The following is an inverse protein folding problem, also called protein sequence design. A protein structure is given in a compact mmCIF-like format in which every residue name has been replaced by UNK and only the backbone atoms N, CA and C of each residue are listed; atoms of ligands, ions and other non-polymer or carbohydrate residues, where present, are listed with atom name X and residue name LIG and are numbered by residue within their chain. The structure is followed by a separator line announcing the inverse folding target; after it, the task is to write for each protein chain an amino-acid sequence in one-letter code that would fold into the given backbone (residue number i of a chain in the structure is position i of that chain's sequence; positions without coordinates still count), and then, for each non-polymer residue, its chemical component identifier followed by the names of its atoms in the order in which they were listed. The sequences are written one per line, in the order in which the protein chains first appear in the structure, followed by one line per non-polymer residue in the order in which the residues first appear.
data_IF_274787269425
#
_entry.id   IF_274787269425
#
_cell.length_a   1.000
_cell.length_b   1.000
_cell.length_c   1.000
_cell.angle_alpha   90.00
_cell.angle_beta   90.00
_cell.angle_gamma   90.00
#
_symmetry.space_group_name_H-M   'P 1'
#
loop_
_entity.id
_entity.type
_entity.pdbx_description
1 polymer ?
#
# COMPACT_ATOMS: atom_id res chain seq x y z
N UNK A 1 -20.36 -19.94 -17.62
CA UNK A 1 -19.23 -19.50 -17.51
C UNK A 1 -18.63 -20.35 -18.27
N UNK A 2 -17.11 -18.99 -19.38
CA UNK A 2 -16.55 -19.62 -20.31
C UNK A 2 -15.36 -19.09 -19.53
N UNK A 3 -14.44 -19.79 -18.89
CA UNK A 3 -12.98 -19.70 -18.38
C UNK A 3 -11.89 -20.03 -19.58
N UNK A 4 -10.82 -19.68 -19.53
CA UNK A 4 -9.69 -19.93 -21.33
C UNK A 4 -8.86 -20.06 -20.65
N UNK A 5 -8.39 -21.54 -20.77
CA UNK A 5 -7.01 -22.19 -20.78
C UNK A 5 -5.82 -21.78 -21.71
N UNK A 6 -4.99 -20.84 -21.88
CA UNK A 6 -4.05 -19.79 -22.22
C UNK A 6 -2.80 -20.19 -21.90
N UNK A 7 -2.35 -20.55 -22.71
CA UNK A 7 -0.38 -20.70 -22.61
C UNK A 7 0.44 -19.48 -21.92
N UNK A 8 1.19 -19.87 -21.00
CA UNK A 8 1.85 -18.61 -20.93
C UNK A 8 3.16 -18.54 -22.09
N UNK A 9 3.13 -17.24 -22.61
CA UNK A 9 4.31 -17.10 -23.80
C UNK A 9 5.62 -16.28 -23.16
N UNK A 10 5.28 -15.61 -22.27
CA UNK A 10 6.57 -14.39 -21.61
C UNK A 10 6.10 -13.69 -20.75
N UNK A 11 7.12 -13.16 -20.01
CA UNK A 11 6.75 -11.86 -19.04
C UNK A 11 7.52 -10.67 -19.32
N UNK A 12 7.02 -9.08 -18.45
CA UNK A 12 7.18 -8.36 -18.71
C UNK A 12 7.74 -7.73 -17.31
N UNK A 13 8.56 -6.99 -16.94
CA UNK A 13 8.66 -6.02 -15.66
C UNK A 13 7.87 -5.14 -15.05
N UNK A 14 7.52 -5.23 -13.83
CA UNK A 14 6.41 -3.97 -13.47
C UNK A 14 6.75 -2.40 -13.64
N UNK A 15 8.03 -2.39 -13.74
CA UNK A 15 8.91 -1.32 -13.89
C UNK A 15 10.14 -1.26 -14.70
N UNK A 16 10.55 -0.25 -14.87
CA UNK A 16 12.27 -0.06 -15.39
C UNK A 16 13.37 -0.56 -14.45
N UNK A 17 12.82 0.11 -13.22
CA UNK A 17 13.44 0.22 -12.40
C UNK A 17 13.30 -1.26 -11.10
N UNK A 18 12.23 -2.15 -11.67
CA UNK A 18 11.65 -3.03 -10.74
C UNK A 18 12.34 -4.31 -11.07
N UNK A 19 13.22 -5.08 -10.93
CA UNK A 19 13.59 -6.82 -11.05
C UNK A 19 12.57 -7.51 -11.14
N UNK A 20 11.22 -7.35 -10.87
CA UNK A 20 10.21 -8.24 -10.82
C UNK A 20 9.03 -8.51 -11.90
N UNK A 21 8.70 -9.58 -12.39
CA UNK A 21 8.03 -9.36 -14.07
C UNK A 21 6.57 -9.68 -13.00
N UNK A 22 5.60 -9.06 -13.49
CA UNK A 22 3.98 -9.03 -13.19
C UNK A 22 3.16 -8.89 -14.07
N UNK A 23 3.84 -8.86 -15.41
CA UNK A 23 2.40 -8.55 -16.41
C UNK A 23 3.24 -9.95 -17.53
N UNK A 24 2.03 -10.61 -17.51
CA UNK A 24 2.13 -12.07 -18.82
C UNK A 24 1.64 -11.72 -20.25
N UNK A 25 2.22 -12.61 -21.22
CA UNK A 25 1.67 -12.73 -22.48
C UNK A 25 1.30 -13.77 -22.12
N UNK A 26 0.04 -14.15 -23.12
CA UNK A 26 -0.51 -15.67 -23.45
C UNK A 26 -0.92 -15.49 -24.81
N UNK A 27 -1.39 -16.86 -24.97
CA UNK A 27 -1.54 -17.12 -26.18
C UNK A 27 -2.62 -18.46 -26.52
N UNK A 28 -2.64 -19.11 -27.56
CA UNK A 28 -3.51 -20.03 -28.08
C UNK A 28 -2.47 -20.81 -28.68
N UNK A 29 -3.37 -22.01 -29.09
CA UNK A 29 -2.44 -23.02 -30.32
C UNK A 29 -3.22 -22.93 -31.26
N UNK A 30 -2.13 -22.35 -32.46
CA UNK A 30 -2.71 -22.33 -33.74
C UNK A 30 -2.38 -23.46 -35.00
N UNK A 31 -1.96 -24.65 -34.38
CA UNK A 31 -1.58 -25.74 -34.81
C UNK A 31 -0.29 -26.16 -34.63
N UNK A 32 0.06 -26.83 -36.03
CA UNK A 32 1.31 -27.11 -35.94
C UNK A 32 2.60 -26.24 -36.88
N UNK A 33 3.51 -26.12 -36.23
CA UNK A 33 4.65 -25.61 -36.62
C UNK A 33 5.01 -25.96 -38.07
N UNK A 34 6.18 -25.52 -38.72
CA UNK A 34 7.27 -26.29 -40.23
C UNK A 34 8.11 -27.45 -39.23
N UNK A 35 8.10 -27.30 -37.89
CA UNK A 35 9.21 -28.49 -37.41
C UNK A 35 8.42 -29.65 -36.51
N UNK A 36 6.91 -29.66 -37.31
CA UNK A 36 5.86 -30.64 -36.30
C UNK A 36 5.45 -30.43 -35.51
N UNK A 37 6.45 -29.53 -34.44
CA UNK A 37 5.67 -29.04 -33.00
C UNK A 37 4.45 -28.24 -32.94
N UNK A 38 4.03 -27.90 -31.82
CA UNK A 38 2.56 -26.96 -31.55
C UNK A 38 3.01 -25.82 -32.04
N UNK A 39 2.19 -24.98 -32.67
CA UNK A 39 2.20 -23.71 -32.64
C UNK A 39 1.44 -22.86 -31.46
N UNK A 40 2.22 -21.58 -31.13
CA UNK A 40 1.33 -21.28 -30.23
C UNK A 40 1.32 -19.63 -30.59
N UNK A 41 0.02 -18.84 -31.00
CA UNK A 41 -0.02 -17.71 -31.40
C UNK A 41 -0.67 -16.55 -30.00
N UNK A 42 0.04 -15.48 -29.93
CA UNK A 42 0.26 -14.40 -29.06
C UNK A 42 -1.48 -13.72 -29.05
N UNK A 43 -2.53 -14.14 -28.11
CA UNK A 43 -3.58 -13.72 -27.69
C UNK A 43 -4.13 -12.77 -26.32
N UNK A 44 -3.19 -12.17 -26.06
CA UNK A 44 -3.29 -10.95 -24.62
C UNK A 44 -2.20 -11.20 -23.58
N UNK A 45 -2.68 -10.18 -23.00
CA UNK A 45 -1.94 -9.48 -21.66
C UNK A 45 -2.69 -9.69 -20.28
N UNK A 46 -1.90 -10.86 -19.22
CA UNK A 46 -2.25 -10.74 -17.93
C UNK A 46 -1.86 -10.01 -17.33
N UNK A 47 -1.97 -9.49 -16.12
CA UNK A 47 -1.41 -8.65 -14.52
C UNK A 47 -2.03 -8.78 -13.61
N UNK A 48 -2.64 -9.50 -13.78
CA UNK A 48 -3.99 -9.82 -12.27
C UNK A 48 -4.53 -11.42 -12.27
N UNK A 49 -4.78 -11.11 -10.73
CA UNK A 49 -4.99 -12.77 -10.33
C UNK A 49 -4.15 -13.74 -10.00
N UNK A 50 -3.23 -13.49 -9.76
CA UNK A 50 -1.92 -13.97 -9.20
C UNK A 50 -1.72 -13.62 -7.82
N UNK A 51 -1.46 -14.54 -6.88
CA UNK A 51 -1.08 -14.18 -5.46
C UNK A 51 0.66 -14.23 -5.13
N UNK A 52 0.99 -13.68 -4.01
CA UNK A 52 2.38 -13.44 -3.94
C UNK A 52 3.75 -14.73 -4.32
N UNK A 53 2.68 -15.87 -3.77
CA UNK A 53 3.88 -17.52 -3.86
C UNK A 53 3.96 -17.83 -5.68
N UNK A 54 2.67 -17.99 -6.15
CA UNK A 54 2.38 -17.69 -7.64
C UNK A 54 3.32 -17.00 -8.05
N UNK A 55 3.26 -15.72 -8.14
CA UNK A 55 4.07 -14.37 -8.96
C UNK A 55 5.78 -14.74 -8.50
N UNK A 56 5.91 -14.99 -7.40
CA UNK A 56 7.30 -15.75 -6.74
C UNK A 56 7.90 -16.54 -7.72
N UNK A 57 6.91 -18.08 -7.84
CA UNK A 57 7.00 -18.71 -8.86
C UNK A 57 6.96 -18.82 -9.82
N UNK A 58 6.75 -18.20 -10.79
CA UNK A 58 6.56 -17.72 -12.05
C UNK A 58 7.87 -16.37 -12.55
N UNK A 59 8.11 -15.81 -11.84
CA UNK A 59 9.29 -14.63 -11.76
C UNK A 59 10.59 -16.08 -11.23
N UNK A 60 10.71 -16.99 -10.66
CA UNK A 60 11.90 -17.95 -10.08
C UNK A 60 12.02 -18.38 -12.08
N UNK A 61 10.47 -19.68 -12.09
CA UNK A 61 10.87 -20.07 -13.28
C UNK A 61 11.31 -19.35 -14.88
N UNK A 62 10.53 -17.92 -14.95
CA UNK A 62 11.25 -17.36 -16.57
C UNK A 62 12.37 -17.31 -16.28
N UNK A 63 12.78 -16.73 -15.04
CA UNK A 63 14.10 -16.27 -14.88
C UNK A 63 15.33 -16.99 -15.36
N UNK A 64 14.51 -18.56 -14.97
CA UNK A 64 15.73 -19.79 -15.24
C UNK A 64 15.45 -20.37 -16.27
N UNK A 65 14.41 -20.58 -16.88
CA UNK A 65 14.26 -20.80 -18.03
C UNK A 65 13.64 -20.21 -18.87
N UNK A 66 13.64 -19.13 -19.12
CA UNK A 66 13.27 -18.13 -19.84
C UNK A 66 14.12 -17.26 -20.58
N UNK A 67 14.02 -16.89 -21.80
CA UNK A 67 15.13 -16.13 -22.74
C UNK A 67 14.96 -14.79 -23.01
N UNK A 68 15.28 -13.91 -23.34
CA UNK A 68 15.37 -12.59 -23.77
C UNK A 68 15.29 -12.33 -24.77
N UNK A 69 13.98 -11.63 -25.15
CA UNK A 69 13.25 -11.62 -26.89
C UNK A 69 13.71 -10.42 -27.37
N UNK A 70 14.58 -9.86 -27.36
CA UNK A 70 16.22 -9.34 -28.19
C UNK A 70 16.48 -10.36 -28.90
N UNK A 71 16.82 -11.77 -28.01
CA UNK A 71 17.78 -12.99 -29.34
C UNK A 71 16.18 -13.25 -29.30
N UNK A 72 15.15 -13.48 -29.93
CA UNK A 72 13.87 -14.20 -30.09
C UNK A 72 14.42 -15.42 -31.46
N UNK A 73 14.21 -16.74 -30.98
CA UNK A 73 14.56 -17.75 -31.52
C UNK A 73 13.67 -18.90 -31.36
N UNK A 74 12.51 -18.75 -31.68
CA UNK A 74 11.20 -19.71 -31.50
C UNK A 74 10.65 -19.32 -32.73
N UNK A 75 10.62 -20.74 -33.59
CA UNK A 75 9.55 -21.49 -34.50
C UNK A 75 7.98 -21.38 -33.74
N UNK A 76 8.08 -21.99 -32.73
CA UNK A 76 6.97 -22.55 -32.39
C UNK A 76 5.96 -21.34 -31.36
N UNK A 77 6.55 -20.34 -31.69
CA UNK A 77 5.91 -19.09 -30.64
C UNK A 77 5.43 -18.10 -31.77
N UNK A 78 4.51 -17.22 -32.11
CA UNK A 78 4.53 -15.96 -32.55
C UNK A 78 3.49 -14.81 -32.11
N UNK A 79 4.67 -14.05 -32.34
CA UNK A 79 4.36 -12.52 -31.75
C UNK A 79 3.76 -11.80 -32.34
N UNK A 80 2.73 -11.01 -32.15
CA UNK A 80 2.79 -9.66 -33.09
C UNK A 80 3.52 -8.03 -32.68
N UNK A 81 2.69 -7.12 -32.66
CA UNK A 81 3.80 -5.88 -31.92
C UNK A 81 3.57 -5.81 -30.32
N UNK A 82 2.77 -6.20 -30.19
CA UNK A 82 2.84 -6.68 -28.32
C UNK A 82 4.08 -8.01 -28.09
N UNK A 83 5.47 -7.46 -27.95
CA UNK A 83 6.24 -8.28 -27.80
C UNK A 83 7.07 -8.50 -25.90
N UNK A 84 7.06 -9.49 -25.26
CA UNK A 84 7.67 -10.03 -23.99
C UNK A 84 8.96 -8.88 -23.99
N UNK A 85 9.24 -8.88 -22.71
CA UNK A 85 10.67 -8.79 -22.52
C UNK A 85 11.79 -10.27 -22.73
N UNK A 86 10.66 -11.50 -21.99
CA UNK A 86 11.15 -12.46 -21.51
C UNK A 86 10.11 -12.93 -22.39
N UNK A 87 10.74 -14.57 -23.13
CA UNK A 87 9.49 -14.87 -23.62
C UNK A 87 10.33 -16.48 -22.99
N UNK A 88 9.20 -17.53 -22.95
CA UNK A 88 9.68 -18.91 -22.11
C UNK A 88 9.35 -19.89 -23.46
N UNK A 89 9.67 -20.49 -23.64
CA UNK A 89 9.68 -22.01 -24.38
C UNK A 89 8.37 -23.09 -24.15
N UNK A 90 7.38 -23.33 -25.22
CA UNK A 90 6.46 -24.09 -25.03
C UNK A 90 6.48 -25.27 -23.84
N UNK A 91 7.74 -25.80 -24.32
CA UNK A 91 8.24 -27.11 -23.39
C UNK A 91 8.37 -26.50 -21.97
N UNK A 92 8.59 -25.14 -21.35
CA UNK A 92 8.90 -25.20 -20.13
C UNK A 92 7.82 -24.36 -19.54
N UNK A 93 6.67 -24.00 -20.65
CA UNK A 93 5.71 -22.98 -20.20
C UNK A 93 4.93 -23.97 -19.07
N UNK A 94 3.18 -23.34 -18.78
CA UNK A 94 2.66 -23.36 -18.05
C UNK A 94 1.30 -22.79 -18.59
N UNK A 95 -0.34 -23.61 -18.06
CA UNK A 95 -1.36 -22.94 -18.64
C UNK A 95 -2.11 -22.37 -17.71
N UNK A 96 -2.20 -20.85 -17.95
CA UNK A 96 -3.33 -20.47 -17.07
C UNK A 96 -4.42 -20.24 -17.26
N UNK A 97 -5.56 -21.23 -16.51
CA UNK A 97 -6.88 -20.57 -16.62
C UNK A 97 -7.16 -19.14 -16.30
N UNK A 98 -7.88 -18.66 -17.29
CA UNK A 98 -8.40 -17.15 -17.78
C UNK A 98 -9.55 -16.76 -17.73
N UNK A 99 -10.07 -16.13 -17.00
CA UNK A 99 -11.69 -15.02 -17.22
C UNK A 99 -11.19 -13.89 -17.62
N UNK A 100 -11.87 -14.03 -18.72
CA UNK A 100 -12.04 -12.49 -19.01
C UNK A 100 -13.56 -12.05 -19.61
N UNK A 101 -13.94 -10.53 -19.31
CA UNK A 101 -15.79 -10.24 -19.68
C UNK A 101 -15.95 -10.33 -20.85
N UNK A 102 -14.85 -9.93 -21.47
CA UNK A 102 -14.87 -9.66 -23.28
C UNK A 102 -13.74 -10.13 -24.15
N UNK A 103 -14.37 -10.36 -25.29
CA UNK A 103 -13.57 -10.15 -26.12
C UNK A 103 -13.33 -8.94 -27.04
N UNK A 104 -12.34 -8.77 -27.38
CA UNK A 104 -12.49 -7.28 -27.98
C UNK A 104 -11.41 -7.28 -29.56
N UNK A 105 -11.99 -6.62 -30.53
CA UNK A 105 -11.43 -6.87 -32.12
C UNK A 105 -9.91 -5.60 -31.57
N UNK A 106 -9.00 -7.31 -32.09
CA UNK A 106 -7.59 -5.98 -31.86
C UNK A 106 -6.60 -7.13 -32.99
N UNK A 107 -6.50 -6.32 -33.95
CA UNK A 107 -5.49 -6.64 -35.30
C UNK A 107 -4.45 -6.25 -35.19
N UNK A 108 -3.93 -5.41 -34.21
CA UNK A 108 -2.29 -4.72 -34.24
C UNK A 108 -1.56 -5.21 -33.26
N UNK A 109 -2.22 -5.27 -31.84
CA UNK A 109 -1.33 -5.70 -31.20
C UNK A 109 -1.02 -7.41 -30.23
N UNK A 110 -1.85 -8.25 -30.69
CA UNK A 110 -1.76 -9.42 -30.63
C UNK A 110 -1.79 -10.04 -31.72
N UNK A 111 -1.55 -11.54 -32.10
CA UNK A 111 -1.84 -12.24 -33.51
C UNK A 111 -3.03 -13.00 -33.25
N UNK A 112 -3.54 -13.08 -32.61
CA UNK A 112 -5.24 -13.27 -32.77
C UNK A 112 -5.32 -11.95 -33.66
N UNK A 113 -6.96 -11.83 -34.36
CA UNK A 113 -7.65 -10.32 -33.77
C UNK A 113 -8.62 -10.25 -33.10
N UNK A 114 -8.06 -10.83 -31.97
CA UNK A 114 -9.05 -10.49 -30.63
C UNK A 114 -8.31 -10.56 -29.77
N UNK A 115 -8.41 -9.65 -28.49
CA UNK A 115 -7.99 -9.76 -27.22
C UNK A 115 -9.07 -9.84 -25.90
N UNK A 116 -8.33 -10.55 -25.02
CA UNK A 116 -9.07 -10.24 -23.72
C UNK A 116 -9.26 -8.91 -22.93
N UNK A 117 -10.49 -8.63 -22.66
CA UNK A 117 -10.86 -7.26 -21.50
C UNK A 117 -10.98 -7.85 -20.17
N UNK A 118 -10.44 -7.30 -19.51
CA UNK A 118 -10.64 -7.14 -18.16
C UNK A 118 -10.15 -9.02 -17.72
N UNK A 119 -8.73 -9.26 -18.43
CA UNK A 119 -8.27 -10.78 -17.88
C UNK A 119 -7.84 -10.99 -16.56
N UNK A 120 -8.45 -11.98 -16.19
CA UNK A 120 -7.81 -12.47 -14.66
C UNK A 120 -7.39 -13.76 -14.69
N UNK A 121 -6.11 -14.05 -14.36
CA UNK A 121 -5.62 -15.33 -13.74
C UNK A 121 -6.44 -15.90 -12.65
N UNK A 122 -7.28 -17.12 -13.01
CA UNK A 122 -7.88 -18.14 -11.47
C UNK A 122 -7.01 -18.87 -11.07
N UNK A 123 -6.41 -19.73 -11.90
CA UNK A 123 -5.41 -20.51 -11.30
C UNK A 123 -4.26 -20.64 -12.14
N UNK A 124 -3.04 -21.31 -12.00
CA UNK A 124 -2.13 -22.12 -12.34
C UNK A 124 -2.27 -23.54 -12.90
N UNK A 125 -2.69 -23.85 -13.75
CA UNK A 125 -2.75 -25.31 -14.08
C UNK A 125 -1.55 -26.26 -14.37
N UNK A 126 -0.80 -26.51 -13.30
CA UNK A 126 0.41 -27.23 -13.27
C UNK A 126 -0.23 -28.63 -13.62
N UNK A 127 -1.44 -28.88 -13.52
CA UNK A 127 -1.89 -30.31 -13.92
C UNK A 127 -2.54 -30.54 -15.37
N UNK A 128 -2.20 -29.75 -15.96
CA UNK A 128 -2.37 -29.34 -17.34
C UNK A 128 -1.32 -29.72 -18.23
N UNK A 129 -1.31 -30.51 -19.57
CA UNK A 129 0.06 -30.35 -20.51
C UNK A 129 -0.27 -28.95 -21.38
N UNK A 130 0.59 -28.52 -21.87
CA UNK A 130 0.52 -27.00 -22.84
C UNK A 130 -0.64 -27.18 -23.87
N UNK A 131 0.18 -28.17 -24.66
CA UNK A 131 -0.45 -29.03 -25.81
C UNK A 131 -2.00 -29.13 -25.75
N UNK A 132 -3.07 -28.94 -24.68
CA UNK A 132 -4.11 -29.24 -24.40
C UNK A 132 -4.55 -27.22 -23.88
N UNK A 133 -3.79 -26.23 -24.44
CA UNK A 133 -4.42 -25.44 -24.29
C UNK A 133 -5.32 -24.65 -25.07
N UNK A 134 -5.91 -24.02 -25.23
CA UNK A 134 -7.20 -23.49 -25.85
C UNK A 134 -6.93 -23.45 -27.19
N UNK A 135 -7.22 -23.51 -28.20
CA UNK A 135 -7.25 -23.95 -29.81
C UNK A 135 -8.12 -22.87 -29.94
N UNK A 136 -7.49 -22.88 -31.76
CA UNK A 136 -7.78 -21.69 -32.49
C UNK A 136 -8.86 -21.62 -33.04
N UNK A 137 -9.84 -22.97 -33.25
CA UNK A 137 -10.97 -23.38 -33.60
C UNK A 137 -12.19 -23.18 -32.49
N UNK A 138 -11.39 -23.43 -31.40
CA UNK A 138 -12.21 -23.59 -30.43
C UNK A 138 -12.40 -21.57 -29.97
N UNK A 139 -11.36 -21.13 -29.97
CA UNK A 139 -11.53 -19.54 -30.01
C UNK A 139 -12.20 -18.93 -31.30
N UNK A 140 -12.38 -19.24 -32.12
CA UNK A 140 -13.58 -18.96 -33.84
C UNK A 140 -14.49 -19.33 -32.88
N UNK A 141 -14.72 -20.32 -32.20
CA UNK A 141 -16.01 -20.68 -32.19
C UNK A 141 -17.00 -19.58 -31.09
N UNK A 142 -16.03 -19.17 -30.22
CA UNK A 142 -16.34 -18.02 -29.26
C UNK A 142 -16.52 -16.72 -29.88
N UNK A 143 -15.68 -16.42 -31.05
CA UNK A 143 -15.91 -15.17 -31.64
C UNK A 143 -16.64 -15.44 -33.51
N UNK A 144 -17.18 -16.37 -33.48
CA UNK A 144 -18.38 -16.38 -34.56
C UNK A 144 -19.55 -15.74 -34.83
N UNK A 145 -19.65 -14.80 -33.78
CA UNK A 145 -20.77 -13.52 -34.63
C UNK A 145 -20.08 -12.00 -35.23
N UNK A 146 -18.61 -12.26 -35.31
CA UNK A 146 -18.04 -10.99 -36.19
C UNK A 146 -18.44 -9.93 -35.24
N UNK A 147 -18.59 -9.34 -33.77
CA UNK A 147 -18.71 -8.58 -32.92
C UNK A 147 -17.76 -7.80 -32.91
N UNK A 148 -17.45 -6.46 -32.63
CA UNK A 148 -16.55 -5.60 -32.42
C UNK A 148 -16.13 -6.12 -30.95
N UNK A 149 -17.30 -6.69 -29.80
CA UNK A 149 -17.29 -7.06 -28.69
C UNK A 149 -18.10 -8.12 -28.57
N UNK A 150 -17.18 -9.38 -27.99
CA UNK A 150 -18.06 -10.62 -27.58
C UNK A 150 -18.27 -10.47 -25.68
N UNK A 151 -19.33 -10.43 -25.37
CA UNK A 151 -19.37 -11.01 -23.63
C UNK A 151 -19.55 -12.82 -23.25
N UNK A 152 -18.41 -12.76 -22.62
CA UNK A 152 -18.37 -14.29 -22.10
C UNK A 152 -19.49 -15.26 -21.73
N UNK A 153 -19.93 -14.18 -20.96
CA UNK A 153 -21.25 -14.20 -20.06
C UNK A 153 -22.66 -14.54 -20.95
N UNK A 154 -22.88 -14.97 -21.69
CA UNK A 154 -24.44 -14.59 -22.04
C UNK A 154 -24.55 -16.72 -22.28
N UNK A 155 -25.34 -16.56 -20.64
CA UNK A 155 -25.82 -18.20 -20.70
C UNK A 155 -27.90 -17.46 -20.63
N UNK A 156 -28.44 -17.77 -21.62
CA UNK A 156 -29.86 -18.04 -21.42
C UNK A 156 -30.27 -19.18 -20.20
N UNK A 157 -30.74 -18.84 -19.09
CA UNK A 157 -30.36 -19.66 -17.89
C UNK A 157 -31.83 -20.60 -18.15
N UNK A 158 -32.28 -21.81 -18.12
CA UNK A 158 -33.16 -22.64 -17.72
C UNK A 158 -33.06 -22.76 -16.94
N UNK A 159 -34.72 -23.03 -16.10
CA UNK A 159 -34.75 -23.13 -14.83
C UNK A 159 -34.25 -24.01 -13.48
N UNK A 160 -34.46 -25.39 -14.48
CA UNK A 160 -34.22 -26.63 -14.13
C UNK A 160 -33.30 -27.35 -13.37
N UNK A 161 -32.35 -26.44 -14.01
CA UNK A 161 -30.20 -26.91 -13.47
C UNK A 161 -30.02 -26.06 -12.17
N UNK A 162 -30.83 -25.47 -11.69
CA UNK A 162 -30.49 -24.95 -10.10
C UNK A 162 -31.21 -25.86 -8.99
N UNK A 163 -31.52 -27.02 -9.33
CA UNK A 163 -32.18 -27.78 -8.03
C UNK A 163 -31.20 -28.83 -8.00
N UNK A 164 -30.47 -29.09 -8.86
CA UNK A 164 -29.89 -30.70 -8.37
C UNK A 164 -28.53 -30.68 -7.92
N UNK A 165 -27.58 -29.46 -7.86
CA UNK A 165 -26.07 -29.74 -7.25
C UNK A 165 -25.50 -28.80 -6.23
N UNK A 166 -25.93 -29.74 -5.35
CA UNK A 166 -25.34 -29.41 -3.79
C UNK A 166 -23.78 -29.11 -3.69
N UNK A 167 -22.91 -28.25 -3.35
CA UNK A 167 -21.59 -28.03 -3.53
C UNK A 167 -21.01 -27.40 -2.48
N UNK A 168 -20.55 -28.19 -1.28
CA UNK A 168 -19.95 -27.65 0.03
C UNK A 168 -19.41 -26.33 -0.12
N UNK A 169 -20.23 -25.11 0.74
CA UNK A 169 -19.69 -23.93 1.35
C UNK A 169 -18.35 -23.62 1.84
N UNK A 170 -17.81 -23.12 0.37
CA UNK A 170 -16.62 -21.82 1.14
C UNK A 170 -17.38 -20.45 1.56
N UNK A 171 -17.31 -20.09 2.53
CA UNK A 171 -18.07 -18.76 2.99
C UNK A 171 -16.89 -17.69 2.22
N UNK A 172 -17.94 -17.78 0.85
CA UNK A 172 -17.78 -16.22 0.74
C UNK A 172 -18.69 -15.35 1.59
N UNK A 173 -18.47 -14.05 1.67
CA UNK A 173 -19.07 -12.76 2.07
C UNK A 173 -20.03 -12.69 1.33
N UNK A 174 -21.37 -12.71 1.13
CA UNK A 174 -22.42 -12.60 0.25
C UNK A 174 -22.21 -11.10 0.01
N UNK A 175 -22.31 -11.00 -1.54
CA UNK A 175 -22.89 -9.54 -1.81
C UNK A 175 -24.31 -9.64 -1.26
N UNK A 176 -24.99 -9.11 0.06
CA UNK A 176 -25.95 -8.92 0.01
C UNK A 176 -25.86 -7.41 -0.72
N UNK A 177 -26.89 -7.50 -2.27
CA UNK A 177 -27.30 -6.67 -2.69
C UNK A 177 -28.08 -5.63 -1.85
N UNK A 178 -28.11 -4.58 -1.65
CA UNK A 178 -28.97 -3.69 -1.18
C UNK A 178 -30.56 -4.03 -1.24
N UNK A 179 -31.66 -4.42 -0.58
CA UNK A 179 -33.12 -4.09 -0.67
C UNK A 179 -33.03 -2.79 -1.16
N UNK A 180 -33.76 -2.95 -2.23
CA UNK A 180 -34.55 -1.41 -2.91
C UNK A 180 -35.20 -0.70 -1.81
N UNK A 181 -35.14 -0.25 -0.50
CA UNK A 181 -35.95 0.68 0.25
C UNK A 181 -36.30 2.01 -1.09
N UNK A 182 -37.67 1.53 -0.89
CA UNK A 182 -37.77 2.93 -1.74
C UNK A 182 -37.53 4.29 -0.82
N UNK A 183 -36.54 4.78 -1.18
CA UNK A 183 -35.89 5.99 -0.40
C UNK A 183 -36.22 6.94 -1.11
N UNK A 184 -37.66 7.63 -0.99
CA UNK A 184 -37.89 9.00 -1.58
C UNK A 184 -36.51 9.74 -1.49
N UNK A 185 -36.24 10.76 -1.80
CA UNK A 185 -35.15 11.97 -1.02
C UNK A 185 -36.11 13.00 -0.50
N UNK A 186 -35.75 13.03 0.30
CA UNK A 186 -35.83 13.57 1.56
C UNK A 186 -35.40 15.36 1.93
N UNK A 187 -33.90 15.15 1.52
CA UNK A 187 -33.25 16.24 1.99
C UNK A 187 -32.41 16.36 0.85
N UNK A 188 -31.61 18.03 0.38
CA UNK A 188 -30.90 17.89 -0.42
C UNK A 188 -29.25 18.17 0.33
N UNK A 189 -29.07 17.90 1.63
CA UNK A 189 -28.28 18.17 2.17
C UNK A 189 -26.86 17.54 2.06
N UNK A 190 -26.70 16.61 1.22
CA UNK A 190 -25.01 15.85 0.72
C UNK A 190 -25.43 15.83 -0.50
N UNK A 191 -25.75 16.58 -1.57
CA UNK A 191 -25.88 17.04 -2.79
C UNK A 191 -24.41 16.81 -3.25
N UNK A 192 -23.99 16.12 -4.53
CA UNK A 192 -22.87 16.70 -4.40
C UNK A 192 -21.44 15.62 -3.94
N UNK A 193 -22.44 15.47 -2.39
CA UNK A 193 -21.48 13.96 -2.16
C UNK A 193 -21.03 13.10 -2.33
N UNK A 194 -19.83 12.20 -2.44
CA UNK A 194 -19.96 10.76 -2.96
C UNK A 194 -19.43 9.75 -1.45
N UNK A 195 -20.12 9.46 -0.85
CA UNK A 195 -19.85 8.15 0.43
C UNK A 195 -19.87 7.55 0.68
N UNK A 196 -18.68 6.68 0.65
CA UNK A 196 -18.79 4.95 1.11
C UNK A 196 -19.14 4.79 2.22
N UNK A 197 -19.56 3.71 2.95
CA UNK A 197 -20.27 3.48 4.19
C UNK A 197 -18.75 2.38 4.17
N UNK A 198 -18.37 1.83 4.71
CA UNK A 198 -17.19 0.74 5.15
C UNK A 198 -18.04 -0.48 6.34
N UNK A 199 -18.05 -0.11 7.61
CA UNK A 199 -19.11 -0.66 8.81
C UNK A 199 -19.50 0.39 9.22
N UNK A 200 -20.73 -0.19 9.67
CA UNK A 200 -21.85 -0.18 10.60
C UNK A 200 -21.38 0.16 12.25
N UNK A 201 -22.04 0.14 12.92
CA UNK A 201 -21.89 -0.30 14.89
C UNK A 201 -23.30 -1.10 14.90
N UNK A 202 -23.41 -1.63 16.05
CA UNK A 202 -24.44 -2.74 16.56
C UNK A 202 -25.90 -2.43 16.55
N UNK A 203 -25.72 -0.28 16.67
CA UNK A 203 -27.15 0.16 16.93
C UNK A 203 -27.13 1.07 15.36
N UNK A 204 -26.64 0.81 14.39
CA UNK A 204 -26.71 1.63 13.23
C UNK A 204 -25.86 1.31 12.30
N UNK A 205 -26.55 0.04 11.82
CA UNK A 205 -25.91 -0.86 10.80
C UNK A 205 -25.50 -0.13 9.34
N UNK A 206 -24.42 -0.85 8.51
CA UNK A 206 -24.15 -0.35 7.14
C UNK A 206 -25.34 0.12 6.45
N UNK A 207 -26.48 -0.93 6.38
CA UNK A 207 -27.74 -0.65 5.38
C UNK A 207 -28.40 1.02 5.76
N UNK A 208 -28.56 1.01 7.00
CA UNK A 208 -29.73 1.71 7.27
C UNK A 208 -28.31 3.20 7.17
N UNK A 209 -27.51 3.50 7.50
CA UNK A 209 -26.36 4.63 7.25
C UNK A 209 -26.17 5.17 5.93
N UNK A 210 -26.40 3.29 4.39
CA UNK A 210 -26.28 3.92 3.22
C UNK A 210 -27.70 4.59 3.17
N UNK A 211 -28.99 3.79 3.69
CA UNK A 211 -30.21 4.38 3.22
C UNK A 211 -29.93 6.13 4.05
N UNK A 212 -29.69 6.64 5.14
CA UNK A 212 -29.63 7.50 5.28
C UNK A 212 -29.32 8.23 3.91
N UNK A 213 -27.61 8.49 3.94
CA UNK A 213 -27.13 8.99 2.94
C UNK A 213 -27.86 9.49 1.64
N UNK A 214 -28.28 8.55 1.14
CA UNK A 214 -29.50 8.35 -0.08
C UNK A 214 -30.74 9.51 0.01
N UNK A 215 -31.25 9.07 1.19
CA UNK A 215 -32.14 10.08 1.85
C UNK A 215 -32.02 11.47 1.80
N UNK A 216 -31.02 11.74 2.16
CA UNK A 216 -30.20 12.89 2.21
C UNK A 216 -29.50 13.93 1.01
N UNK A 217 -29.97 12.90 0.17
CA UNK A 217 -29.17 13.58 -1.37
C UNK A 217 -27.90 12.99 -1.62
N UNK A 218 -26.71 12.30 -0.51
CA UNK A 218 -25.83 11.99 -0.87
C UNK A 218 -26.06 10.36 -1.92
N UNK A 219 -24.64 10.42 -2.89
CA UNK A 219 -24.71 9.28 -3.86
C UNK A 219 -23.55 7.82 -3.18
N UNK A 220 -24.16 7.27 -2.88
CA UNK A 220 -23.79 5.90 -2.05
C UNK A 220 -22.73 4.89 -2.93
N UNK A 221 -21.36 5.68 -2.84
CA UNK A 221 -20.27 4.42 -2.92
C UNK A 221 -20.05 2.82 -2.74
N UNK A 222 -19.61 1.86 -3.72
CA UNK A 222 -19.54 0.53 -3.10
C UNK A 222 -17.97 0.11 -2.94
N UNK A 223 -17.72 0.74 -3.55
CA UNK A 223 -15.79 0.83 -3.31
C UNK A 223 -14.88 1.83 -3.60
N UNK A 224 -14.05 1.93 -2.56
CA UNK A 224 -12.88 3.02 -2.67
C UNK A 224 -12.63 3.24 -4.08
N UNK A 225 -12.46 4.20 -4.20
CA UNK A 225 -12.43 4.75 -5.52
C UNK A 225 -12.05 6.35 -6.08
N UNK A 226 -11.51 7.02 -6.76
CA UNK A 226 -11.18 8.65 -6.90
C UNK A 226 -12.19 9.15 -6.91
N UNK A 227 -13.40 9.04 -6.91
CA UNK A 227 -14.55 9.60 -7.28
C UNK A 227 -15.41 9.79 -5.30
N UNK A 228 -15.02 8.96 -4.53
CA UNK A 228 -15.28 9.03 -3.36
C UNK A 228 -14.76 10.36 -2.26
N UNK A 229 -15.66 10.97 -1.91
CA UNK A 229 -15.16 12.08 -1.35
C UNK A 229 -15.12 12.16 0.45
N UNK A 230 -16.15 10.92 0.88
CA UNK A 230 -16.16 10.62 2.45
C UNK A 230 -16.29 9.13 2.20
N UNK A 231 -14.74 8.54 3.29
CA UNK A 231 -15.66 7.60 3.78
C UNK A 231 -16.01 7.19 5.34
N UNK A 232 -17.09 6.86 5.87
CA UNK A 232 -17.57 6.31 6.53
C UNK A 232 -17.65 5.33 7.44
N UNK A 233 -16.80 4.85 8.97
CA UNK A 233 -16.63 3.76 9.46
C UNK A 233 -16.88 3.94 10.97
N UNK A 234 -17.49 3.36 11.59
CA UNK A 234 -17.59 3.11 13.35
C UNK A 234 -16.00 3.10 13.89
N UNK A 235 -15.48 2.43 13.35
CA UNK A 235 -14.14 1.67 14.11
C UNK A 235 -12.77 2.13 13.62
N UNK A 236 -11.55 2.47 14.01
CA UNK A 236 -10.06 2.30 13.08
C UNK A 236 -9.85 0.79 12.89
N UNK A 237 -10.39 0.13 11.90
CA UNK A 237 -9.56 -0.84 11.74
C UNK A 237 -8.50 -0.81 11.10
N UNK A 238 -7.81 -2.10 10.76
CA UNK A 238 -6.46 -2.09 10.06
C UNK A 238 -6.62 -2.42 8.36
N UNK A 239 -7.78 -2.08 7.90
CA UNK A 239 -8.29 -1.60 6.56
C UNK A 239 -8.25 -0.09 6.73
N UNK A 240 -8.82 0.58 7.57
CA UNK A 240 -9.15 1.89 7.76
C UNK A 240 -6.95 2.69 7.73
N UNK A 241 -6.15 2.24 8.78
CA UNK A 241 -5.10 2.34 8.96
C UNK A 241 -3.74 2.20 7.62
N UNK A 242 -4.80 1.09 6.69
CA UNK A 242 -4.22 0.73 5.53
C UNK A 242 -4.24 2.10 4.45
N UNK A 243 -5.30 2.78 4.62
CA UNK A 243 -6.10 4.09 3.58
C UNK A 243 -5.22 4.49 3.89
N UNK A 244 -5.64 5.07 5.69
CA UNK A 244 -4.76 6.50 6.11
C UNK A 244 -3.50 6.81 5.10
N UNK A 245 -2.53 5.74 5.35
CA UNK A 245 -1.77 5.54 4.91
C UNK A 245 -0.73 5.82 3.54
N UNK A 246 -1.78 5.66 2.48
CA UNK A 246 -1.80 5.69 1.51
C UNK A 246 -1.88 7.24 0.72
N UNK A 247 -2.20 8.09 2.11
CA UNK A 247 -2.79 9.32 1.44
C UNK A 247 -3.55 9.98 0.70
N UNK A 248 -4.86 9.26 0.88
CA UNK A 248 -5.86 9.22 -0.13
C UNK A 248 -6.24 10.49 0.02
N UNK A 249 -7.69 11.02 -1.04
CA UNK A 249 -8.31 12.79 -1.58
C UNK A 249 -9.14 13.11 -0.69
N UNK A 250 -9.66 11.22 -0.17
CA UNK A 250 -10.92 11.31 0.50
C UNK A 250 -10.70 11.10 1.60
N UNK A 251 -11.77 11.75 2.42
CA UNK A 251 -11.99 12.39 4.32
C UNK A 251 -12.27 10.28 4.69
N UNK A 252 -12.01 10.42 6.06
CA UNK A 252 -12.45 9.02 6.46
C UNK A 252 -12.67 9.63 8.01
N UNK A 253 -14.08 9.54 8.07
CA UNK A 253 -14.92 10.23 9.32
C UNK A 253 -15.83 9.58 9.83
N UNK A 254 -15.82 9.10 11.25
CA UNK A 254 -16.93 8.93 12.15
C UNK A 254 -18.29 8.53 11.53
N UNK A 255 -19.00 7.55 12.00
CA UNK A 255 -20.02 7.31 11.35
C UNK A 255 -21.55 8.25 12.10
N UNK A 256 -20.27 8.78 13.27
CA UNK A 256 -21.35 9.50 14.46
C UNK A 256 -21.70 11.16 13.64
N UNK A 257 -20.75 11.65 12.97
CA UNK A 257 -21.39 12.80 12.07
C UNK A 257 -22.24 12.46 11.39
N UNK A 258 -22.87 11.37 10.35
CA UNK A 258 -23.92 11.48 9.88
C UNK A 258 -25.07 11.44 10.41
N UNK A 259 -25.27 10.90 11.67
CA UNK A 259 -25.92 11.04 12.60
C UNK A 259 -26.44 12.34 13.19
N UNK A 260 -25.37 13.09 13.87
CA UNK A 260 -25.63 14.16 13.87
C UNK A 260 -25.87 15.26 12.62
N UNK A 261 -25.84 14.98 11.70
CA UNK A 261 -26.35 16.03 10.18
C UNK A 261 -27.38 15.67 10.41
N UNK A 262 -28.20 14.50 10.68
CA UNK A 262 -29.31 13.71 10.22
C UNK A 262 -30.14 14.33 11.15
N UNK A 263 -29.65 14.19 12.43
CA UNK A 263 -30.80 14.91 13.48
C UNK A 263 -30.63 16.66 13.49
N UNK A 264 -29.61 17.32 13.21
CA UNK A 264 -29.66 18.80 12.90
C UNK A 264 -30.66 19.32 11.70
N UNK A 265 -30.80 18.39 10.74
CA UNK A 265 -31.08 18.75 9.37
C UNK A 265 -30.17 19.63 7.96
N UNK A 266 -28.73 20.04 8.68
CA UNK A 266 -28.55 20.81 8.13
C UNK A 266 -26.78 20.29 8.19
N UNK A 267 -26.26 21.12 6.75
CA UNK A 267 -24.56 20.05 6.30
C UNK A 267 -23.81 20.91 7.39
N UNK A 268 -23.16 19.91 8.35
CA UNK A 268 -22.63 20.59 9.42
C UNK A 268 -20.56 20.08 8.86
N UNK A 269 -20.31 20.78 9.21
CA UNK A 269 -18.68 20.36 9.55
C UNK A 269 -18.39 19.46 9.98
N UNK A 270 -17.04 19.07 10.54
CA UNK A 270 -16.54 17.72 10.86
C UNK A 270 -16.17 18.70 12.20
N UNK A 271 -16.34 18.00 13.27
CA UNK A 271 -16.06 17.79 14.85
C UNK A 271 -14.25 17.05 14.79
N UNK A 272 -13.84 17.22 16.11
CA UNK A 272 -12.49 16.50 15.95
C UNK A 272 -12.98 15.01 16.39
N UNK A 273 -13.70 14.64 17.32
CA UNK A 273 -14.22 12.87 17.30
C UNK A 273 -14.93 12.51 16.54
N UNK A 274 -15.18 13.47 15.24
CA UNK A 274 -15.79 12.59 13.61
C UNK A 274 -14.78 12.38 13.47
N UNK A 275 -12.96 12.89 13.30
CA UNK A 275 -12.13 12.84 12.53
C UNK A 275 -10.62 11.38 12.77
N UNK A 276 -11.21 10.18 11.41
CA UNK A 276 -10.00 9.66 11.10
C UNK A 276 -9.10 10.04 10.45
N UNK A 277 -9.30 10.60 9.34
CA UNK A 277 -8.40 11.59 8.22
C UNK A 277 -8.75 12.20 7.49
N UNK A 278 -7.95 13.68 7.19
CA UNK A 278 -9.08 14.38 6.43
C UNK A 278 -7.45 14.65 5.04
N UNK A 279 -8.45 14.31 3.63
CA UNK A 279 -7.67 14.33 2.89
C UNK A 279 -7.28 15.80 2.46
N UNK A 280 -6.44 15.49 1.23
CA UNK A 280 -5.88 16.78 0.73
C UNK A 280 -7.20 17.71 -0.54
N UNK A 281 -8.46 17.20 -0.51
CA UNK A 281 -9.29 17.29 -1.46
C UNK A 281 -9.84 18.67 -0.83
N UNK A 282 -9.34 19.61 -1.63
CA UNK A 282 -9.90 21.12 -1.47
C UNK A 282 -12.12 21.42 -2.45
N UNK A 283 -12.25 20.16 -2.75
CA UNK A 283 -13.75 20.07 -2.51
C UNK A 283 -14.72 20.30 -1.35
N UNK A 284 -13.96 20.41 -0.18
CA UNK A 284 -14.78 19.41 1.04
C UNK A 284 -14.50 20.69 2.15
N UNK A 285 -15.68 21.81 1.88
CA UNK A 285 -15.93 22.48 2.86
C UNK A 285 -15.72 22.37 4.56
N UNK A 286 -16.22 20.73 4.36
CA UNK A 286 -16.44 20.18 5.85
C UNK A 286 -15.28 20.31 7.09
N UNK A 287 -13.99 20.63 6.54
CA UNK A 287 -12.65 20.45 7.37
C UNK A 287 -12.41 21.83 7.31
N UNK A 288 -12.86 22.90 6.99
CA UNK A 288 -12.24 24.11 6.91
C UNK A 288 -11.94 24.65 8.48
N UNK A 289 -12.68 24.17 9.49
CA UNK A 289 -12.53 24.64 11.42
C UNK A 289 -11.59 23.25 11.33
N UNK A 290 -11.37 23.01 11.46
CA UNK A 290 -10.51 21.86 11.91
C UNK A 290 -9.01 21.60 11.04
N UNK A 291 -8.23 21.80 11.80
CA UNK A 291 -6.47 21.34 11.21
C UNK A 291 -6.65 19.70 10.13
N UNK A 292 -5.27 19.53 9.71
CA UNK A 292 -5.14 18.36 8.77
C UNK A 292 -5.47 17.16 9.84
N UNK A 293 -5.13 17.17 11.06
CA UNK A 293 -5.60 16.08 12.22
C UNK A 293 -6.73 15.84 13.16
N UNK A 294 -7.41 16.88 12.59
CA UNK A 294 -8.97 16.99 13.06
C UNK A 294 -8.85 17.94 14.33
N UNK A 295 -8.05 18.93 14.76
CA UNK A 295 -8.02 19.69 16.12
C UNK A 295 -8.46 20.87 15.52
N UNK A 296 -9.38 21.51 16.31
CA UNK A 296 -10.34 22.48 16.17
C UNK A 296 -9.00 23.97 15.90
N UNK A 297 -9.87 25.03 15.10
CA UNK A 297 -9.06 25.90 15.04
C UNK A 297 -9.47 27.17 16.07
N UNK A 298 -11.17 27.04 16.48
CA UNK A 298 -11.56 27.70 17.70
C UNK A 298 -12.04 27.40 18.62
N UNK A 299 -11.64 25.89 18.91
CA UNK A 299 -12.31 25.52 19.97
C UNK A 299 -10.47 24.84 20.92
N UNK A 300 -10.89 25.60 22.61
CA UNK A 300 -9.26 24.39 23.68
C UNK A 300 -9.51 23.11 23.29
N UNK A 301 -8.64 22.65 22.98
CA UNK A 301 -8.37 20.87 23.16
C UNK A 301 -8.50 20.42 23.99
N UNK A 302 -8.71 19.07 24.49
CA UNK A 302 -8.88 18.73 26.38
C UNK A 302 -7.99 17.30 25.87
N UNK A 303 -7.36 17.11 26.95
CA UNK A 303 -6.29 15.81 26.89
C UNK A 303 -6.65 14.80 26.12
N UNK A 304 -8.21 13.92 26.46
CA UNK A 304 -8.62 13.02 24.97
C UNK A 304 -8.63 13.33 23.80
N UNK A 305 -8.76 14.59 23.50
CA UNK A 305 -8.85 14.72 22.34
C UNK A 305 -7.22 14.86 21.37
N UNK A 306 -6.79 15.89 22.76
CA UNK A 306 -4.54 15.77 22.14
C UNK A 306 -4.49 13.94 21.71
N UNK A 307 -4.80 13.53 22.66
CA UNK A 307 -4.32 11.84 22.73
C UNK A 307 -5.03 11.03 21.04
N UNK A 308 -6.16 11.84 20.79
CA UNK A 308 -6.78 11.11 19.63
C UNK A 308 -6.05 11.86 18.37
N UNK A 309 -5.70 13.36 18.57
CA UNK A 309 -4.94 14.02 17.55
C UNK A 309 -3.53 13.48 17.12
N UNK A 310 -2.87 12.74 18.29
CA UNK A 310 -1.46 12.20 18.55
C UNK A 310 -1.68 10.70 18.21
N UNK A 311 -2.88 10.18 17.61
CA UNK A 311 -3.09 8.67 17.30
C UNK A 311 -3.35 9.37 15.78
N UNK A 312 -3.39 10.47 15.27
CA UNK A 312 -3.92 10.25 13.63
C UNK A 312 -2.12 10.67 13.13
N UNK A 313 -1.95 11.48 13.47
CA UNK A 313 -0.30 11.59 13.36
C UNK A 313 0.33 10.71 13.28
N UNK A 314 0.53 9.69 14.68
CA UNK A 314 0.89 8.23 14.00
C UNK A 314 0.48 7.15 12.75
N UNK A 315 -0.87 7.40 12.81
CA UNK A 315 -1.70 6.79 11.78
C UNK A 315 -1.01 6.58 10.17
N UNK A 316 -0.87 8.35 10.42
CA UNK A 316 -0.46 8.71 9.27
C UNK A 316 0.81 8.56 8.89
N UNK A 317 1.74 7.83 9.77
CA UNK A 317 2.84 7.87 9.61
C UNK A 317 4.18 9.08 9.89
N UNK A 318 3.36 10.53 9.73
CA UNK A 318 3.81 11.72 10.08
C UNK A 318 5.01 11.41 11.25
N UNK A 319 6.39 11.71 10.85
CA UNK A 319 7.56 11.81 12.02
C UNK A 319 7.78 13.42 11.79
N UNK A 320 7.79 13.98 12.72
CA UNK A 320 8.22 15.12 13.45
C UNK A 320 9.22 15.40 13.35
N UNK A 321 10.34 15.21 12.74
CA UNK A 321 11.95 15.10 12.53
C UNK A 321 12.31 17.14 12.79
N UNK A 322 11.70 17.75 13.74
CA UNK A 322 12.01 18.73 14.16
C UNK A 322 13.22 18.97 14.23
N UNK A 323 14.63 19.50 13.54
CA UNK A 323 15.41 20.08 14.08
C UNK A 323 15.35 21.13 14.41
N UNK A 324 14.52 21.12 15.25
CA UNK A 324 14.20 22.54 16.34
C UNK A 324 13.35 21.88 18.05
N UNK A 325 14.74 21.98 18.76
CA UNK A 325 14.39 21.53 19.83
C UNK A 325 13.52 22.80 20.63
N UNK A 326 12.40 22.04 21.26
CA UNK A 326 11.07 22.61 21.59
C UNK A 326 12.05 22.60 23.16
N UNK A 327 11.92 23.87 23.82
CA UNK A 327 12.38 23.69 25.52
C UNK A 327 11.24 23.99 26.33
N UNK A 328 10.91 22.91 26.92
CA UNK A 328 10.07 22.87 27.99
C UNK A 328 10.19 23.65 29.12
N UNK A 329 9.71 24.69 29.67
CA UNK A 329 10.05 25.37 31.16
C UNK A 329 10.41 24.06 31.62
N UNK A 330 11.15 23.93 32.91
CA UNK A 330 11.71 23.43 33.90
C UNK A 330 12.25 22.05 33.60
N UNK A 331 13.01 21.80 32.47
CA UNK A 331 13.31 20.64 31.94
C UNK A 331 14.42 21.23 31.20
N UNK A 332 15.67 20.53 31.55
CA UNK A 332 17.11 20.39 31.10
C UNK A 332 17.70 20.03 30.31
N UNK A 333 18.23 20.98 29.35
CA UNK A 333 18.63 21.15 27.77
C UNK A 333 20.20 20.69 27.78
N UNK A 334 20.74 20.08 27.12
CA UNK A 334 22.40 19.10 27.20
C UNK A 334 22.47 19.51 25.69
N UNK A 335 21.24 19.78 24.32
CA UNK A 335 21.54 19.74 23.28
C UNK A 335 22.06 20.88 22.47
N UNK A 336 22.91 21.54 23.22
CA UNK A 336 24.10 22.42 22.38
C UNK A 336 25.75 21.33 22.89
N UNK A 337 25.45 20.50 23.73
CA UNK A 337 26.57 19.70 24.03
C UNK A 337 26.50 18.00 23.21
N UNK A 338 27.72 18.46 22.77
CA UNK A 338 28.39 17.16 21.94
C UNK A 338 29.71 16.48 22.38
N UNK A 339 29.37 15.51 23.56
CA UNK A 339 29.60 14.62 24.44
C UNK A 339 30.60 13.58 23.89
N UNK A 340 32.18 13.94 24.12
CA UNK A 340 33.16 12.34 24.49
C UNK A 340 32.78 12.09 26.05
N UNK A 341 32.67 10.88 26.11
CA UNK A 341 33.31 10.52 27.50
C UNK A 341 34.20 10.30 27.54
N UNK A 342 35.59 10.06 28.84
CA UNK A 342 36.35 9.84 29.16
C UNK A 342 36.62 8.54 29.69
N UNK A 343 36.39 7.58 28.97
CA UNK A 343 35.98 6.23 29.64
C UNK A 343 37.60 5.38 30.11
N UNK A 344 38.16 5.67 29.16
CA UNK A 344 39.67 4.87 29.22
C UNK A 344 41.12 5.24 29.83
N UNK A 345 41.89 4.38 30.29
CA UNK A 345 42.96 4.86 31.29
C UNK A 345 44.01 5.89 30.17
N UNK A 346 44.20 5.62 28.97
CA UNK A 346 44.49 6.89 28.01
C UNK A 346 43.62 7.15 26.68
N UNK A 347 43.47 8.48 27.10
CA UNK A 347 42.22 8.83 26.29
C UNK A 347 41.87 8.12 24.53
N UNK A 348 41.18 7.80 24.09
CA UNK A 348 40.94 6.98 22.79
C UNK A 348 41.25 5.75 22.77
N UNK A 349 41.68 5.52 23.61
CA UNK A 349 42.20 3.73 23.69
C UNK A 349 42.04 2.97 24.50
N UNK A 350 41.03 2.00 22.77
CA UNK A 350 39.50 1.30 23.57
C UNK A 350 40.13 -0.20 24.39
N UNK A 351 41.99 -0.30 23.81
CA UNK A 351 42.89 -1.64 25.04
C UNK A 351 42.65 -1.21 26.07
N UNK A 352 42.93 0.14 26.54
CA UNK A 352 43.46 0.28 27.74
C UNK A 352 42.34 0.35 28.93
N UNK A 353 42.67 0.33 30.12
CA UNK A 353 41.65 0.25 31.36
C UNK A 353 40.57 1.02 31.55
N UNK A 354 39.41 0.84 31.42
CA UNK A 354 38.09 1.71 31.84
C UNK A 354 38.52 2.08 33.06
N UNK A 355 38.51 3.34 33.12
CA UNK A 355 38.51 4.33 34.80
C UNK A 355 37.34 4.62 34.76
N UNK A 356 36.17 4.96 34.09
CA UNK A 356 35.16 5.42 34.30
C UNK A 356 33.88 4.54 33.63
N UNK A 357 33.23 3.96 34.32
CA UNK A 357 32.30 3.61 34.28
C UNK A 357 30.97 4.69 33.58
N UNK A 358 30.63 5.41 32.65
CA UNK A 358 30.14 6.45 32.13
C UNK A 358 28.27 6.08 31.50
N UNK A 359 28.22 4.45 31.69
CA UNK A 359 26.79 4.39 30.88
C UNK A 359 25.91 4.80 31.42
N UNK A 360 25.27 5.06 32.53
CA UNK A 360 24.31 5.79 33.41
C UNK A 360 24.34 7.03 32.52
N UNK A 361 25.82 8.06 33.29
CA UNK A 361 25.84 9.26 32.40
C UNK A 361 25.28 9.80 31.03
N UNK A 362 25.60 8.73 30.08
CA UNK A 362 25.75 8.50 28.71
C UNK A 362 24.24 8.58 28.54
N UNK A 363 23.45 7.79 28.71
CA UNK A 363 22.07 7.74 28.98
C UNK A 363 21.54 9.06 29.15
N UNK A 364 21.44 9.55 31.01
CA UNK A 364 21.20 10.83 31.21
C UNK A 364 21.30 11.93 30.42
N UNK A 365 22.95 11.98 29.88
CA UNK A 365 23.05 12.93 28.51
C UNK A 365 22.23 12.94 27.70
N UNK A 366 21.66 11.58 26.78
CA UNK A 366 21.18 11.76 25.81
C UNK A 366 19.82 11.87 25.94
N UNK A 367 19.03 11.63 27.25
CA UNK A 367 17.44 11.82 27.54
C UNK A 367 17.55 13.52 28.16
N UNK A 368 18.22 13.97 27.90
CA UNK A 368 18.38 15.64 27.83
C UNK A 368 18.72 16.26 26.57
N UNK A 369 18.55 15.30 25.74
CA UNK A 369 19.05 16.18 24.40
C UNK A 369 20.46 16.03 24.11
N UNK A 370 21.14 15.42 24.50
CA UNK A 370 22.55 15.83 24.21
C UNK A 370 23.73 14.37 23.59
N UNK A 371 24.45 14.75 22.74
CA UNK A 371 24.91 14.02 21.65
C UNK A 371 25.97 13.10 22.08
N UNK A 372 26.38 12.11 22.39
CA UNK A 372 27.05 10.92 23.19
C UNK A 372 28.04 10.66 21.90
N UNK A 373 29.53 10.92 21.82
CA UNK A 373 30.50 10.46 20.28
C UNK A 373 31.24 8.93 21.65
N UNK A 374 31.57 8.49 20.24
CA UNK A 374 32.63 7.21 20.70
C UNK A 374 34.00 7.77 20.63
N UNK A 375 34.38 8.94 19.80
CA UNK A 375 35.77 9.02 19.30
C UNK A 375 35.20 11.28 19.54
N UNK A 376 36.72 11.63 20.14
CA UNK A 376 36.91 12.98 19.46
C UNK A 376 36.93 13.58 18.42
N UNK A 377 35.56 13.73 17.62
CA UNK A 377 35.90 13.85 16.32
C UNK A 377 35.45 15.56 16.22
N UNK A 378 35.46 16.09 14.94
CA UNK A 378 35.14 17.82 14.85
C UNK A 378 33.76 18.74 15.54
N UNK A 379 33.10 17.48 15.55
CA UNK A 379 31.63 18.21 16.23
C UNK A 379 31.85 17.94 17.66
N UNK A 380 32.61 17.05 18.42
CA UNK A 380 32.89 17.21 19.72
C UNK A 380 33.22 18.48 20.52
N UNK A 381 32.62 19.23 21.29
CA UNK A 381 32.45 20.15 22.09
C UNK A 381 32.82 20.36 23.81
N UNK A 382 32.89 18.93 23.70
CA UNK A 382 33.03 19.06 25.56
C UNK A 382 33.58 17.28 26.03
N UNK A 383 34.39 17.31 26.80
CA UNK A 383 34.77 15.91 27.40
C UNK A 383 34.22 16.27 28.55
N UNK A 384 33.36 14.82 28.67
CA UNK A 384 32.87 14.67 30.25
C UNK A 384 33.85 13.75 30.73
N UNK A 385 34.27 13.52 32.32
CA UNK A 385 35.20 12.97 33.30
C UNK A 385 34.61 12.60 34.71
N UNK A 386 35.04 12.00 35.32
CA UNK A 386 34.73 11.54 36.59
C UNK A 386 35.53 11.91 37.59
N UNK A 387 35.77 13.76 37.50
CA UNK A 387 36.08 14.85 38.31
C UNK A 387 37.35 14.92 38.95
N UNK A 388 38.29 13.91 38.74
CA UNK A 388 39.48 13.54 39.39
C UNK A 388 40.45 15.15 38.35
N UNK A 389 41.61 15.68 39.32
CA UNK A 389 42.03 16.64 39.03
C UNK A 389 43.29 16.22 38.19
N UNK A 390 43.76 15.40 38.47
CA UNK A 390 45.07 14.55 37.86
C UNK A 390 44.85 14.86 36.60
N UNK A 391 43.66 13.52 35.96
CA UNK A 391 42.21 13.30 34.85
C UNK A 391 42.53 14.37 34.06
N UNK A 392 41.62 15.43 34.52
CA UNK A 392 41.98 17.00 34.01
C UNK A 392 43.17 17.24 33.34
N UNK A 393 44.15 17.00 34.38
CA UNK A 393 45.74 17.28 33.47
C UNK A 393 45.83 16.70 32.25
N UNK A 394 45.40 15.91 32.31
CA UNK A 394 46.11 14.36 31.33
C UNK A 394 45.24 14.55 29.98
N UNK A 395 43.72 14.92 30.44
CA UNK A 395 42.71 15.11 29.09
C UNK A 395 43.46 16.86 28.53
N UNK A 396 44.20 17.79 29.27
CA UNK A 396 44.53 19.12 28.70
C UNK A 396 45.29 19.08 27.80
N UNK A 397 46.75 18.13 27.84
CA UNK A 397 47.70 17.63 27.35
C UNK A 397 47.35 16.62 26.18
N UNK A 398 46.30 15.74 26.09
CA UNK A 398 45.69 15.21 25.17
C UNK A 398 45.09 16.07 24.05
N UNK A 399 44.33 17.50 24.84
CA UNK A 399 43.65 18.13 23.50
C UNK A 399 44.68 19.03 22.78
N UNK A 400 45.64 19.45 23.90
CA UNK A 400 46.77 20.10 22.82
C UNK A 400 47.44 19.08 22.01
N UNK A 401 48.11 18.04 22.31
CA UNK A 401 48.67 16.97 21.37
C UNK A 401 47.70 16.78 19.70
N UNK A 402 46.33 17.40 19.96
CA UNK A 402 45.39 16.86 18.43
C UNK A 402 44.91 18.54 17.92
N UNK A 403 45.48 19.07 18.66
CA UNK A 403 45.33 20.88 18.42
C UNK A 403 43.65 21.47 18.54
N UNK A 404 42.99 20.56 19.80
CA UNK A 404 41.34 20.71 20.03
C UNK A 404 41.12 21.63 21.20
N UNK A 405 41.93 23.01 21.22
CA UNK A 405 41.36 23.82 22.77
C UNK A 405 39.96 24.15 22.14
N UNK A 406 39.39 24.10 21.50
CA UNK A 406 38.00 24.45 21.47
C UNK A 406 37.17 23.82 22.46
N UNK A 407 37.58 22.69 22.82
CA UNK A 407 36.80 21.69 23.48
C UNK A 407 36.43 22.03 24.52
N UNK A 408 35.55 22.12 25.52
CA UNK A 408 35.31 22.15 27.06
C UNK A 408 35.81 20.55 28.07
N UNK A 409 36.40 20.40 29.10
CA UNK A 409 36.66 19.81 29.82
C UNK A 409 35.61 19.92 31.12
N UNK A 410 34.37 19.12 31.22
CA UNK A 410 33.45 19.47 32.50
C UNK A 410 33.20 17.85 33.11
N UNK A 411 32.72 17.77 34.78
CA UNK A 411 32.86 16.80 35.26
C UNK A 411 31.24 16.17 34.91
N UNK A 412 31.04 15.10 35.55
CA UNK A 412 29.64 14.22 35.15
C UNK A 412 28.61 14.75 35.80
N UNK A 413 28.69 16.29 36.69
CA UNK A 413 27.94 17.24 37.25
C UNK A 413 27.40 18.35 36.51
N UNK A 414 27.62 18.08 35.38
CA UNK A 414 27.26 18.86 34.06
C UNK A 414 25.79 18.23 33.65
N UNK A 415 25.83 17.08 33.90
CA UNK A 415 24.77 15.71 33.66
C UNK A 415 23.37 16.28 35.24
N UNK A 416 23.83 16.58 36.24
CA UNK A 416 22.70 16.18 37.37
C UNK A 416 22.53 17.95 37.92
N UNK A 417 23.53 18.85 37.74
CA UNK A 417 22.81 20.52 37.97
C UNK A 417 22.57 21.22 37.05
#
# INVERSE_FOLDING_TARGET
MNDLDLILMGGDFASSTSDTLNSFIVGIRSGNGPNGKPLYISCGRVSSGLNYEELSMLNKKIKTQGNNFDRFNCDNLQFAKDVPHYYIEPEYSVVFQIRASELTRDSKSFKTHYTLRFPRVLKIRDDKPVDECLNINEFMDLTQNNKAVIKLNKRNINLDEIIQTKVKRIKTKELIMPTFYETKKVSDILEGYTILVLEGRDDFEKEKAESLVKRAGGTVGYFVNEKIDIILTSKRTQEVISLIKKRPRYDIINLTWLERLIQDGNLLGYEHDDVFYIGWSYKNRLSDEVDKYGDSFTEETTVDKLKNTFQIINDMGDSFLTNGTIKVEGRKYLDQYHAYFDKFLEPMNTDSHIIYDCFLDEIEFKYCGGKAFEAVTGDVNVIIFNGDNERKQILEEFLKSINRSDIEIRTNNLIYN
#
